data_IF_251248056666
#
_entry.id   IF_251248056666
#
_cell.length_a   1.000
_cell.length_b   1.000
_cell.length_c   1.000
_cell.angle_alpha   90.00
_cell.angle_beta   90.00
_cell.angle_gamma   90.00
#
_symmetry.space_group_name_H-M   'P 1'
#
loop_
_entity.id
_entity.type
_entity.pdbx_description
1 polymer ?
#
# COMPACT_ATOMS: atom_id res chain seq x y z
N UNK A 1 -1.00 16.96 -40.50
CA UNK A 1 -2.24 16.49 -40.21
C UNK A 1 -3.13 16.99 -41.19
N UNK A 2 -3.62 16.54 -41.42
CA UNK A 2 -5.04 16.57 -42.47
C UNK A 2 -6.76 17.24 -41.13
N UNK A 3 -7.17 17.71 -41.81
CA UNK A 3 -8.31 18.39 -41.10
C UNK A 3 -9.33 17.33 -40.19
N UNK A 4 -9.07 16.11 -40.02
CA UNK A 4 -9.79 15.31 -39.35
C UNK A 4 -8.62 14.41 -38.50
N UNK A 5 -7.32 15.53 -38.13
CA UNK A 5 -6.29 14.90 -37.08
C UNK A 5 -5.59 13.64 -37.98
N UNK A 6 -5.73 13.49 -38.78
CA UNK A 6 -5.08 12.14 -39.00
C UNK A 6 -3.21 12.43 -39.44
N UNK A 7 -2.84 11.45 -39.05
CA UNK A 7 -1.10 11.48 -39.17
C UNK A 7 -0.92 10.48 -39.44
N UNK A 8 0.38 10.84 -40.65
CA UNK A 8 0.70 10.31 -41.67
C UNK A 8 2.38 10.51 -41.22
N UNK A 9 3.78 9.27 -40.96
CA UNK A 9 5.01 9.18 -40.98
C UNK A 9 5.39 9.76 -42.54
N UNK A 10 5.88 11.51 -42.18
CA UNK A 10 7.08 11.67 -43.79
C UNK A 10 8.28 11.52 -43.51
N UNK A 11 8.87 11.15 -42.61
CA UNK A 11 10.38 10.43 -42.09
C UNK A 11 10.70 9.68 -41.21
N UNK A 12 11.02 8.81 -41.45
CA UNK A 12 12.46 7.75 -40.89
C UNK A 12 12.32 8.37 -39.70
N UNK A 13 11.92 7.39 -37.98
CA UNK A 13 12.68 7.89 -36.76
C UNK A 13 13.76 7.85 -36.42
N UNK A 14 14.96 9.05 -35.86
CA UNK A 14 15.53 8.55 -35.30
C UNK A 14 15.76 8.30 -34.10
N UNK A 15 16.84 7.95 -33.66
CA UNK A 15 17.07 7.38 -31.78
C UNK A 15 16.80 8.31 -31.11
N UNK A 16 16.04 8.69 -30.32
CA UNK A 16 15.91 9.35 -29.05
C UNK A 16 17.18 8.92 -27.72
N UNK A 17 16.97 10.21 -26.77
CA UNK A 17 17.69 9.65 -25.50
C UNK A 17 17.43 8.70 -24.84
N UNK A 18 17.89 7.75 -23.73
CA UNK A 18 17.38 6.61 -22.97
C UNK A 18 16.70 8.13 -21.90
N UNK A 19 15.72 7.62 -21.33
CA UNK A 19 15.38 8.39 -20.17
C UNK A 19 15.98 8.40 -19.06
N UNK A 20 16.65 9.03 -18.02
CA UNK A 20 17.50 9.12 -16.73
C UNK A 20 16.59 9.07 -15.74
N UNK A 21 16.78 8.65 -14.77
CA UNK A 21 16.67 8.60 -13.64
C UNK A 21 16.39 9.84 -13.06
N UNK A 22 15.02 10.16 -12.05
CA UNK A 22 15.54 11.63 -11.06
C UNK A 22 16.48 11.68 -10.14
N UNK A 23 17.11 12.56 -9.30
CA UNK A 23 17.82 12.51 -8.36
C UNK A 23 16.94 13.27 -6.91
N UNK A 24 15.89 11.89 -7.51
CA UNK A 24 14.73 12.50 -5.89
C UNK A 24 15.09 11.41 -4.76
N UNK A 25 15.79 12.24 -3.50
CA UNK A 25 15.62 10.99 -2.60
C UNK A 25 14.43 10.77 -1.66
N UNK A 26 13.90 10.22 -1.12
CA UNK A 26 13.07 10.14 -0.14
C UNK A 26 13.48 10.10 1.11
N UNK A 27 12.31 11.18 2.30
CA UNK A 27 12.69 10.92 3.55
C UNK A 27 12.52 9.73 3.91
N UNK A 28 12.91 9.86 5.41
CA UNK A 28 12.91 8.66 5.89
C UNK A 28 11.48 8.68 6.66
N UNK A 29 10.66 7.97 7.40
CA UNK A 29 9.61 8.45 8.10
C UNK A 29 10.37 7.71 9.33
N UNK A 30 10.17 8.17 10.73
CA UNK A 30 10.90 7.61 11.64
C UNK A 30 9.66 7.19 12.73
N UNK A 31 10.19 6.19 13.61
CA UNK A 31 8.72 6.08 14.73
C UNK A 31 9.41 7.18 15.70
N UNK A 32 8.39 8.12 16.43
CA UNK A 32 8.45 8.91 17.09
C UNK A 32 7.54 9.06 18.48
N UNK A 33 7.85 7.22 18.75
CA UNK A 33 7.35 6.68 19.79
C UNK A 33 6.65 7.76 20.92
N UNK A 34 5.74 8.19 19.87
CA UNK A 34 3.97 8.05 20.68
C UNK A 34 2.92 7.25 20.90
N UNK A 35 3.09 6.14 20.26
CA UNK A 35 2.66 5.06 20.70
C UNK A 35 3.01 4.14 21.40
N UNK A 36 1.89 3.58 22.35
CA UNK A 36 2.67 2.78 23.22
C UNK A 36 2.74 1.55 23.44
N UNK A 37 3.40 0.29 23.87
CA UNK A 37 3.57 -0.65 23.54
C UNK A 37 2.88 -1.55 23.25
N UNK A 38 2.04 -1.60 24.00
CA UNK A 38 0.17 -2.85 23.94
C UNK A 38 -0.14 -2.13 23.53
N UNK A 39 -0.69 -0.84 22.91
CA UNK A 39 -1.35 0.04 21.68
C UNK A 39 -0.66 -0.50 20.38
N UNK A 40 0.35 -0.36 20.29
CA UNK A 40 1.61 -1.30 19.02
C UNK A 40 1.40 -2.98 19.26
N UNK A 41 1.39 -3.25 19.78
CA UNK A 41 1.01 -4.93 19.78
C UNK A 41 -0.51 -5.18 19.32
N UNK A 42 -1.97 -4.34 19.83
CA UNK A 42 -3.18 -4.56 19.36
C UNK A 42 -3.23 -4.39 17.70
N UNK A 43 -2.26 -3.41 17.14
CA UNK A 43 -2.53 -2.69 16.19
C UNK A 43 -1.57 -3.48 15.37
N UNK A 44 -0.56 -4.21 15.41
CA UNK A 44 0.45 -5.36 15.04
C UNK A 44 -0.75 -6.78 14.58
N UNK A 45 -1.27 -7.27 15.74
CA UNK A 45 -2.02 -8.49 15.42
C UNK A 45 -3.31 -7.58 14.24
N UNK A 46 -3.98 -6.80 14.84
CA UNK A 46 -5.24 -6.44 13.55
C UNK A 46 -4.39 -6.31 12.37
N UNK A 47 -3.34 -5.78 12.29
CA UNK A 47 -3.02 -5.62 10.65
C UNK A 47 -1.74 -7.13 10.01
N UNK A 48 -1.40 -7.64 11.10
CA UNK A 48 -0.96 -9.17 10.65
C UNK A 48 -2.34 -9.84 10.08
N UNK A 49 -3.32 -9.66 11.00
CA UNK A 49 -4.74 -10.17 10.91
C UNK A 49 -5.59 -9.52 9.39
N UNK A 50 -5.45 -8.97 9.12
CA UNK A 50 -5.78 -7.81 7.61
C UNK A 50 -4.90 -8.00 6.71
N UNK A 51 -3.76 -7.96 6.70
CA UNK A 51 -3.47 -8.78 5.64
C UNK A 51 -2.78 -10.03 5.03
N UNK A 52 -3.22 -10.81 6.05
CA UNK A 52 -3.42 -12.08 5.45
C UNK A 52 -4.45 -12.02 4.92
N UNK A 53 -5.96 -11.54 5.08
CA UNK A 53 -7.13 -11.64 4.26
C UNK A 53 -6.88 -11.02 3.17
N UNK A 54 -6.47 -9.70 3.08
CA UNK A 54 -6.63 -8.28 2.04
C UNK A 54 -6.19 -8.67 0.67
N UNK A 55 -5.55 -9.82 0.14
CA UNK A 55 -5.33 -9.97 -1.21
C UNK A 55 -6.42 -10.57 -1.62
N UNK A 56 -7.25 -11.96 -1.30
CA UNK A 56 -7.96 -12.78 -1.45
C UNK A 56 -9.25 -12.24 -0.95
N UNK A 57 -9.45 -10.74 -0.04
CA UNK A 57 -10.81 -10.26 0.11
C UNK A 57 -11.46 -9.93 -0.47
N UNK A 58 -13.23 -10.36 -0.95
CA UNK A 58 -14.06 -9.33 -1.26
C UNK A 58 -14.17 -7.89 -0.85
N UNK A 59 -15.14 -7.08 -1.23
CA UNK A 59 -15.61 -5.75 -0.71
C UNK A 59 -16.10 -6.16 0.20
N UNK A 60 -17.36 -6.43 0.29
CA UNK A 60 -18.28 -6.66 1.89
C UNK A 60 -17.12 -7.48 2.61
N UNK A 61 -16.13 -8.55 2.41
CA UNK A 61 -15.25 -8.93 3.74
C UNK A 61 -14.31 -7.58 4.10
N UNK A 62 -13.90 -6.57 3.02
CA UNK A 62 -12.87 -5.71 3.31
C UNK A 62 -13.87 -4.31 4.38
N UNK A 63 -15.15 -3.98 4.26
CA UNK A 63 -16.02 -3.42 5.43
C UNK A 63 -15.67 -3.67 6.58
N UNK A 64 -15.55 -4.63 6.90
CA UNK A 64 -14.97 -5.01 8.12
C UNK A 64 -13.63 -4.58 8.68
N UNK A 65 -12.95 -4.40 8.25
CA UNK A 65 -11.76 -3.61 8.63
C UNK A 65 -11.20 -2.11 7.89
N UNK A 66 -11.71 -1.87 6.89
CA UNK A 66 -12.00 -0.46 5.96
C UNK A 66 -13.00 0.23 5.93
N UNK A 67 -12.96 1.17 6.30
CA UNK A 67 -14.09 2.02 6.30
C UNK A 67 -13.92 3.12 4.85
N UNK A 68 -15.28 3.11 4.51
CA UNK A 68 -15.41 4.29 3.02
C UNK A 68 -14.75 3.16 1.62
N UNK A 69 -14.14 2.40 1.89
CA UNK A 69 -13.53 1.41 0.82
C UNK A 69 -12.05 2.02 0.12
N UNK A 70 -11.57 2.78 1.32
CA UNK A 70 -10.62 3.37 1.03
C UNK A 70 -9.47 2.64 0.16
N UNK A 71 -8.93 1.29 0.64
CA UNK A 71 -8.52 0.01 0.15
C UNK A 71 -9.89 -0.48 -1.02
N UNK A 72 -8.89 -0.94 -2.36
CA UNK A 72 -9.88 -1.67 -3.16
C UNK A 72 -9.24 -3.23 -3.01
N UNK A 73 -10.08 -4.09 -3.06
CA UNK A 73 -9.53 -5.65 -3.37
C UNK A 73 -8.89 -5.61 -4.42
N UNK A 74 -7.52 -6.47 -4.18
CA UNK A 74 -6.43 -6.92 -4.74
C UNK A 74 -6.67 -7.84 -6.12
N UNK A 75 -7.69 -8.82 -5.71
CA UNK A 75 -7.96 -10.02 -6.04
C UNK A 75 -6.76 -10.83 -6.74
N UNK A 76 -5.82 -10.62 -5.97
CA UNK A 76 -5.04 -12.05 -6.89
C UNK A 76 -4.20 -12.97 -5.43
N UNK A 77 -4.07 -13.84 -5.76
CA UNK A 77 -3.28 -15.02 -4.70
C UNK A 77 -2.40 -15.20 -4.32
N UNK A 78 -2.25 -14.23 -2.87
CA UNK A 78 -1.04 -13.51 -2.55
C UNK A 78 -1.01 -14.40 -0.75
N UNK A 79 0.04 -14.62 -0.70
CA UNK A 79 0.76 -15.54 0.64
C UNK A 79 0.90 -14.33 1.42
N UNK A 80 0.26 -14.31 2.38
CA UNK A 80 1.01 -12.72 3.42
C UNK A 80 2.26 -13.80 4.52
N UNK A 81 3.55 -12.95 4.15
CA UNK A 81 4.75 -13.26 4.53
C UNK A 81 5.29 -12.80 5.74
N UNK A 82 5.04 -11.28 5.98
CA UNK A 82 6.19 -10.64 6.63
C UNK A 82 5.26 -9.69 6.56
N UNK A 83 5.35 -8.09 7.90
CA UNK A 83 5.37 -7.07 7.56
C UNK A 83 6.94 -6.42 7.95
N UNK A 84 7.53 -5.63 7.36
CA UNK A 84 8.57 -5.02 7.13
C UNK A 84 8.64 -3.76 7.67
N UNK A 85 9.63 -3.55 8.46
CA UNK A 85 9.59 -1.63 9.73
C UNK A 85 8.19 -1.12 9.68
N UNK A 86 7.22 -1.63 9.71
CA UNK A 86 5.97 -0.66 10.67
C UNK A 86 6.82 0.34 11.72
N UNK A 87 6.49 1.41 11.23
CA UNK A 87 6.76 2.73 11.66
C UNK A 87 5.15 3.76 12.07
N UNK A 88 4.87 3.47 12.98
CA UNK A 88 3.79 4.03 13.97
C UNK A 88 3.69 5.32 14.51
N UNK A 89 2.84 5.74 14.17
CA UNK A 89 2.58 7.64 14.80
C UNK A 89 1.23 8.07 14.94
N UNK A 90 1.67 8.46 16.75
CA UNK A 90 -0.49 9.16 17.21
C UNK A 90 -0.23 10.10 16.14
N UNK A 91 -1.66 10.43 15.86
CA UNK A 91 -1.93 12.02 15.19
C UNK A 91 -3.61 12.38 15.79
N UNK A 92 -3.41 12.51 17.12
CA UNK A 92 -4.78 13.47 17.80
C UNK A 92 -5.21 11.81 18.46
N UNK A 93 -6.36 11.49 17.82
CA UNK A 93 -7.09 10.36 17.88
C UNK A 93 -6.79 9.09 17.52
N UNK A 94 -5.73 9.24 16.35
CA UNK A 94 -5.67 8.43 14.89
C UNK A 94 -4.30 7.81 15.77
N UNK A 95 -3.87 7.00 14.83
CA UNK A 95 -2.51 6.07 14.27
C UNK A 95 -1.82 5.94 12.62
N UNK A 96 -1.22 6.96 12.59
CA UNK A 96 -0.95 6.60 10.93
C UNK A 96 0.54 5.70 11.26
N UNK A 97 0.43 4.60 10.46
CA UNK A 97 1.23 3.36 10.15
C UNK A 97 1.53 3.37 8.67
N UNK A 98 2.75 3.66 8.82
CA UNK A 98 3.89 3.48 7.52
C UNK A 98 4.48 1.88 7.35
N UNK A 99 3.93 1.00 6.96
CA UNK A 99 4.47 -0.34 6.27
C UNK A 99 4.74 -0.68 4.93
N UNK A 100 6.04 -1.48 5.14
CA UNK A 100 6.22 -2.63 3.93
C UNK A 100 5.54 -4.15 4.11
N UNK A 101 4.58 -4.43 3.66
CA UNK A 101 4.16 -5.81 3.33
C UNK A 101 4.62 -6.73 2.53
N UNK A 102 5.12 -8.25 3.08
CA UNK A 102 5.85 -9.00 1.84
C UNK A 102 4.98 -10.23 1.41
N UNK A 103 4.73 -10.37 0.45
CA UNK A 103 3.63 -11.75 -0.33
C UNK A 103 4.34 -12.32 -0.86
N UNK A 104 4.23 -13.62 -0.85
CA UNK A 104 4.56 -14.49 -1.64
C UNK A 104 3.35 -15.11 -3.13
N UNK A 105 3.65 -14.65 -4.39
CA UNK A 105 2.86 -14.93 -5.14
C UNK A 105 2.94 -16.15 -5.47
N UNK A 106 1.34 -16.54 -5.55
CA UNK A 106 1.32 -18.93 -6.03
C UNK A 106 1.65 -18.78 -7.07
N UNK A 107 1.49 -17.98 -8.10
CA UNK A 107 1.48 -18.52 -9.29
C UNK A 107 3.42 -17.98 -10.14
N UNK A 108 3.72 -17.42 -9.51
CA UNK A 108 5.04 -16.84 -9.74
C UNK A 108 6.26 -16.98 -9.17
N UNK A 109 5.87 -17.39 -7.58
CA UNK A 109 6.54 -17.97 -6.83
C UNK A 109 7.37 -16.67 -6.49
N UNK A 110 7.06 -15.09 -6.79
CA UNK A 110 7.92 -14.25 -6.76
C UNK A 110 7.77 -13.36 -5.29
N UNK A 111 8.34 -12.87 -5.19
CA UNK A 111 8.75 -11.97 -3.92
C UNK A 111 7.45 -11.25 -4.17
N UNK A 112 6.64 -9.76 -4.22
CA UNK A 112 5.89 -8.92 -4.15
C UNK A 112 6.05 -8.02 -2.59
N UNK A 113 6.36 -7.01 -2.76
CA UNK A 113 6.33 -6.16 -1.56
C UNK A 113 5.28 -4.73 -1.59
N UNK A 114 4.31 -4.32 -1.30
CA UNK A 114 3.21 -3.57 -0.94
C UNK A 114 3.89 -2.77 -0.18
N UNK A 115 3.89 -1.40 -0.25
CA UNK A 115 4.46 -0.21 0.46
C UNK A 115 3.14 0.38 0.80
N UNK A 116 2.78 0.39 2.11
CA UNK A 116 1.41 1.61 2.09
C UNK A 116 1.32 2.31 3.64
N UNK A 117 0.92 3.66 3.39
CA UNK A 117 0.62 4.32 4.68
C UNK A 117 -1.05 4.11 4.90
N UNK A 118 -0.97 3.68 6.03
CA UNK A 118 -2.40 3.93 6.57
C UNK A 118 -2.69 4.32 7.80
N UNK A 119 -3.78 5.10 7.98
CA UNK A 119 -4.80 5.56 9.19
C UNK A 119 -5.32 4.72 9.82
N UNK A 120 -5.42 4.63 10.71
CA UNK A 120 -5.86 3.32 12.07
C UNK A 120 -7.19 4.34 13.16
N UNK A 121 -8.12 3.94 13.00
CA UNK A 121 -8.89 4.71 14.30
C UNK A 121 -9.53 3.37 15.02
N UNK A 122 -9.29 3.42 16.31
CA UNK A 122 -10.12 2.96 17.10
C UNK A 122 -11.43 3.24 17.54
N UNK A 123 -12.35 2.92 17.35
CA UNK A 123 -13.76 3.10 18.10
C UNK A 123 -14.71 1.96 18.99
N UNK A 124 -14.96 0.91 18.57
CA UNK A 124 -15.23 -0.84 19.22
C UNK A 124 -13.90 -1.41 18.69
N UNK A 125 -13.85 -1.62 17.50
CA UNK A 125 -12.41 -2.37 16.82
C UNK A 125 -11.55 -1.34 16.35
N UNK A 126 -10.11 -1.38 16.05
CA UNK A 126 -9.78 -1.25 14.92
C UNK A 126 -9.93 -0.99 13.68
N UNK A 127 -10.29 0.17 12.66
CA UNK A 127 -10.36 0.43 11.32
C UNK A 127 -9.31 0.83 10.75
N UNK A 128 -8.97 0.95 9.06
CA UNK A 128 -8.07 1.59 8.39
C UNK A 128 -9.52 2.60 7.44
N UNK A 129 -8.81 3.97 8.05
CA UNK A 129 -9.74 5.16 7.86
C UNK A 129 -9.68 5.84 6.42
N UNK A 130 -7.84 5.55 6.52
CA UNK A 130 -7.05 6.10 4.69
C UNK A 130 -6.03 5.60 4.55
#
# INVERSE_FOLDING_TARGET
MDKAGNMVIVRNPTICEIPVKSGYEPKAVENDGTVNGGTTEEINVFLKTFFKLYPTASKEELSYYVKDNVLKPIGKDYVFSEMINPVYRKVGNQVQVSVSVKYLDQQTKATQISQLDLTLQKDKNWMIVK
#
